data_IF_561307197942
#
_entry.id   IF_561307197942
#
_cell.length_a   1.000
_cell.length_b   1.000
_cell.length_c   1.000
_cell.angle_alpha   90.00
_cell.angle_beta   90.00
_cell.angle_gamma   90.00
#
_symmetry.space_group_name_H-M   'P 1'
#
loop_
_entity.id
_entity.type
_entity.pdbx_description
1 polymer ?
#
# COMPACT_ATOMS: atom_id res chain seq x y z
N UNK A 1 2.47 -9.92 -3.26
CA UNK A 1 3.41 -10.32 -1.84
C UNK A 1 3.19 -8.71 -1.45
N UNK A 2 2.13 -8.23 -1.29
CA UNK A 2 1.76 -7.07 -0.32
C UNK A 2 1.39 -7.99 1.45
N UNK A 3 1.20 -8.59 1.38
CA UNK A 3 0.61 -9.37 2.44
C UNK A 3 1.71 -9.43 3.73
N UNK A 4 2.78 -10.00 3.08
CA UNK A 4 3.62 -10.64 3.40
C UNK A 4 4.66 -9.52 4.23
N UNK A 5 5.06 -8.10 3.73
CA UNK A 5 5.33 -7.15 3.94
C UNK A 5 4.52 -6.15 5.14
N UNK A 6 3.58 -6.67 5.25
CA UNK A 6 2.49 -6.04 6.43
C UNK A 6 2.42 -6.59 7.28
N UNK A 7 2.58 -7.89 7.28
CA UNK A 7 2.96 -8.81 8.36
C UNK A 7 4.58 -8.92 9.07
N UNK A 8 5.35 -8.81 8.30
CA UNK A 8 6.73 -8.27 8.83
C UNK A 8 6.95 -7.36 9.19
N UNK A 9 6.60 -6.05 8.79
CA UNK A 9 6.45 -4.66 9.48
C UNK A 9 5.21 -4.88 11.03
N UNK A 10 4.45 -5.56 10.83
CA UNK A 10 3.67 -5.61 12.59
C UNK A 10 4.62 -6.29 13.48
N UNK A 11 4.90 -8.08 12.98
CA UNK A 11 5.92 -8.71 13.78
C UNK A 11 7.40 -7.46 14.28
N UNK A 12 7.88 -6.68 13.03
CA UNK A 12 9.30 -5.54 13.72
C UNK A 12 9.02 -4.78 14.59
N UNK A 13 7.79 -4.03 14.35
CA UNK A 13 7.05 -3.06 15.22
C UNK A 13 6.31 -3.76 17.27
N UNK A 14 5.99 -5.05 16.62
CA UNK A 14 5.57 -5.80 17.97
C UNK A 14 6.20 -7.22 17.92
N UNK A 15 6.78 -7.16 18.11
CA UNK A 15 7.87 -8.58 18.18
C UNK A 15 6.80 -9.20 19.02
N UNK A 16 6.30 -9.02 20.42
CA UNK A 16 5.02 -9.56 20.95
C UNK A 16 4.04 -10.14 20.39
N UNK A 17 3.67 -9.98 19.04
CA UNK A 17 2.63 -10.62 18.08
C UNK A 17 3.16 -12.09 17.11
N UNK A 18 2.86 -12.87 17.47
CA UNK A 18 3.03 -14.23 16.33
C UNK A 18 1.48 -13.74 15.45
N UNK A 19 2.90 -14.19 14.04
CA UNK A 19 1.90 -14.75 13.03
C UNK A 19 0.40 -15.29 12.92
N UNK A 20 0.37 -16.34 13.58
CA UNK A 20 -0.90 -16.90 13.66
C UNK A 20 -1.95 -15.71 14.72
N UNK A 21 -1.01 -15.24 15.60
CA UNK A 21 -2.29 -14.20 15.92
C UNK A 21 -2.59 -13.25 14.92
N UNK A 22 -1.59 -12.47 13.97
CA UNK A 22 -2.42 -11.97 13.22
C UNK A 22 -3.42 -12.60 12.04
N UNK A 23 -2.98 -14.01 11.58
CA UNK A 23 -3.98 -14.42 10.78
C UNK A 23 -5.27 -14.73 11.43
N UNK A 24 -5.35 -15.31 12.42
CA UNK A 24 -6.65 -15.47 13.38
C UNK A 24 -7.34 -14.13 13.72
N UNK A 25 -6.99 -13.18 13.81
CA UNK A 25 -6.89 -11.91 14.01
C UNK A 25 -7.84 -11.30 12.35
N UNK A 26 -6.89 -11.68 10.84
CA UNK A 26 -7.71 -11.54 9.63
C UNK A 26 -8.97 -12.64 9.52
N UNK A 27 -9.14 -13.81 10.16
CA UNK A 27 -10.09 -14.65 9.80
C UNK A 27 -11.35 -14.56 10.31
N UNK A 28 -10.82 -13.95 11.84
CA UNK A 28 -12.22 -13.35 13.00
C UNK A 28 -12.65 -11.89 12.19
N UNK A 29 -11.90 -11.20 11.41
CA UNK A 29 -12.77 -9.58 10.75
C UNK A 29 -13.44 -10.25 9.61
N UNK A 30 -12.78 -11.31 8.54
CA UNK A 30 -13.04 -11.66 7.46
C UNK A 30 -14.69 -12.13 7.68
N UNK A 31 -14.66 -12.92 8.39
CA UNK A 31 -16.34 -13.52 9.46
C UNK A 31 -16.92 -12.39 9.47
N UNK A 32 -16.26 -11.33 10.61
CA UNK A 32 -17.35 -10.20 10.94
C UNK A 32 -17.68 -9.47 9.43
N UNK A 33 -17.01 -9.49 8.49
CA UNK A 33 -17.31 -8.53 7.04
C UNK A 33 -17.76 -9.45 6.23
N UNK A 34 -18.04 -10.42 6.52
CA UNK A 34 -18.84 -11.45 5.54
C UNK A 34 -18.24 -11.93 4.12
N UNK A 35 -16.57 -11.39 4.34
CA UNK A 35 -16.22 -11.66 3.02
C UNK A 35 -16.24 -10.26 2.23
N UNK A 36 -16.86 -9.69 2.82
CA UNK A 36 -16.99 -8.21 1.93
C UNK A 36 -15.88 -7.17 1.35
N UNK A 37 -14.98 -7.29 2.36
CA UNK A 37 -13.46 -6.87 2.17
C UNK A 37 -12.61 -7.76 1.60
N UNK A 38 -12.10 -7.27 1.21
CA UNK A 38 -10.68 -7.77 0.45
C UNK A 38 -9.48 -8.28 1.39
N UNK A 39 -8.87 -9.13 1.29
CA UNK A 39 -7.71 -9.77 3.10
C UNK A 39 -6.52 -8.78 2.28
N UNK A 40 -6.59 -8.03 1.82
CA UNK A 40 -5.13 -6.77 1.84
C UNK A 40 -5.86 -5.37 2.64
N UNK A 41 -6.95 -5.52 2.37
CA UNK A 41 -7.36 -3.99 3.07
C UNK A 41 -8.12 -4.16 4.86
N UNK A 42 -7.88 -5.53 5.12
CA UNK A 42 -8.44 -6.30 6.16
C UNK A 42 -6.83 -6.00 7.24
N UNK A 43 -6.09 -6.70 6.49
CA UNK A 43 -4.38 -6.43 7.06
C UNK A 43 -3.88 -5.56 7.07
N UNK A 44 -4.41 -4.45 6.33
CA UNK A 44 -4.29 -2.71 6.44
C UNK A 44 -4.44 -2.30 7.56
N UNK A 45 -6.01 -2.65 7.89
CA UNK A 45 -6.76 -2.33 8.97
C UNK A 45 -6.14 -3.04 10.31
N UNK A 46 -5.70 -4.20 10.11
CA UNK A 46 -5.18 -4.53 11.22
C UNK A 46 -3.77 -4.27 11.54
N UNK A 47 -3.06 -3.59 10.71
CA UNK A 47 -1.53 -3.21 10.62
C UNK A 47 -1.97 -1.54 11.62
N UNK A 48 -2.99 -0.99 10.78
CA UNK A 48 -3.66 0.76 11.63
C UNK A 48 -3.55 0.12 13.15
N UNK A 49 -4.26 -1.25 13.80
CA UNK A 49 -4.89 -0.88 15.06
C UNK A 49 -3.29 -0.97 16.10
N UNK A 50 -2.16 -1.94 15.12
CA UNK A 50 -0.54 -1.84 15.55
C UNK A 50 -0.07 -0.98 15.25
N UNK A 51 -0.83 0.68 14.79
CA UNK A 51 0.48 2.04 14.99
C UNK A 51 1.06 2.24 13.62
N UNK A 52 0.60 1.29 12.64
CA UNK A 52 1.81 1.00 11.67
C UNK A 52 0.69 1.60 10.58
N UNK A 53 1.14 2.75 10.15
CA UNK A 53 0.99 3.71 9.14
C UNK A 53 1.11 2.91 7.98
N UNK A 54 -0.15 2.02 7.24
CA UNK A 54 0.15 1.30 6.68
C UNK A 54 0.45 2.48 5.40
N UNK A 55 1.79 1.61 4.84
CA UNK A 55 2.44 2.30 3.66
C UNK A 55 1.36 2.69 2.46
N UNK A 56 1.23 4.09 2.17
CA UNK A 56 -0.13 4.57 1.61
C UNK A 56 1.00 4.89 0.72
N UNK A 57 0.58 3.96 -0.40
CA UNK A 57 1.08 3.83 -1.84
C UNK A 57 0.72 5.13 -2.29
N UNK A 58 1.60 6.00 -1.97
CA UNK A 58 0.60 7.34 -3.02
C UNK A 58 0.17 6.66 -4.20
N UNK A 59 -1.30 6.73 -4.09
CA UNK A 59 -2.42 6.23 -5.46
C UNK A 59 -1.77 7.22 -6.73
N UNK A 60 -0.52 6.45 -7.12
CA UNK A 60 0.15 6.97 -8.71
C UNK A 60 -0.66 6.67 -9.69
N UNK A 61 -2.14 7.68 -9.48
CA UNK A 61 -2.81 8.04 -10.58
C UNK A 61 -1.90 8.91 -11.48
N UNK A 62 -1.25 7.63 -12.43
CA UNK A 62 -0.54 8.25 -14.03
C UNK A 62 -2.18 8.93 -14.63
N UNK A 63 -1.67 10.53 -14.44
CA UNK A 63 -2.20 11.15 -15.40
C UNK A 63 -1.23 11.52 -16.55
N UNK A 64 -1.80 11.64 -18.18
CA UNK A 64 -0.89 12.08 -18.76
C UNK A 64 -0.42 13.57 -18.51
N UNK A 65 0.78 13.55 -19.42
CA UNK A 65 1.72 14.73 -19.02
C UNK A 65 0.74 16.21 -19.57
N UNK A 66 -0.26 16.01 -20.46
CA UNK A 66 -1.16 16.98 -20.76
C UNK A 66 -2.12 17.17 -19.81
N UNK A 67 -2.44 16.69 -18.82
CA UNK A 67 -3.22 17.47 -17.83
C UNK A 67 -2.64 18.19 -16.56
N UNK A 68 -1.03 18.35 -16.70
CA UNK A 68 -0.92 18.99 -15.83
C UNK A 68 -0.96 21.05 -15.64
N UNK A 69 -1.04 21.27 -14.68
CA UNK A 69 -1.69 22.48 -14.48
C UNK A 69 -0.67 23.13 -13.99
N UNK A 70 0.05 24.85 -14.13
CA UNK A 70 0.63 25.65 -13.69
C UNK A 70 0.06 25.85 -12.02
N UNK A 71 1.68 25.75 -11.17
CA UNK A 71 1.12 25.70 -9.70
C UNK A 71 1.84 24.28 -9.14
N UNK A 72 1.52 23.61 -9.70
CA UNK A 72 1.83 21.98 -9.07
C UNK A 72 3.12 21.91 -8.56
N UNK A 73 2.93 21.69 -7.50
CA UNK A 73 4.69 21.85 -5.80
C UNK A 73 5.06 20.80 -5.94
N UNK A 74 4.79 19.43 -6.20
CA UNK A 74 5.37 17.96 -6.32
C UNK A 74 5.24 17.24 -7.59
N UNK A 75 5.57 17.32 -8.35
CA UNK A 75 5.44 16.22 -9.90
C UNK A 75 6.45 15.54 -10.51
N UNK A 76 6.15 14.52 -10.30
CA UNK A 76 7.79 13.22 -11.00
C UNK A 76 7.05 13.00 -12.75
N UNK A 77 7.84 13.67 -13.53
CA UNK A 77 7.54 12.75 -14.35
C UNK A 77 8.37 12.11 -15.26
N UNK A 78 7.99 10.33 -15.50
CA UNK A 78 8.59 9.43 -16.50
C UNK A 78 7.89 9.43 -17.71
N UNK A 79 9.02 8.80 -18.66
CA UNK A 79 9.12 8.65 -20.01
C UNK A 79 10.01 7.71 -20.53
N UNK A 80 10.00 7.34 -21.67
CA UNK A 80 10.85 6.36 -22.48
C UNK A 80 11.43 7.43 -23.57
N UNK A 81 12.60 7.30 -23.35
CA UNK A 81 13.31 7.94 -24.71
C UNK A 81 13.34 7.22 -25.98
N UNK A 82 12.75 7.95 -27.40
CA UNK A 82 12.48 6.97 -28.84
C UNK A 82 13.39 7.10 -29.49
N UNK A 83 13.77 8.51 -29.74
CA UNK A 83 14.88 8.22 -30.88
C UNK A 83 15.88 9.68 -30.37
N UNK A 84 16.85 9.91 -30.79
CA UNK A 84 17.93 10.81 -30.53
C UNK A 84 18.37 11.26 -31.62
N UNK A 85 18.29 12.70 -31.83
CA UNK A 85 19.32 13.41 -33.18
C UNK A 85 20.37 13.85 -33.21
N UNK A 86 21.85 13.31 -33.71
CA UNK A 86 22.89 14.05 -34.08
C UNK A 86 22.55 15.82 -34.05
N UNK A 87 23.76 16.39 -33.01
CA UNK A 87 23.30 17.64 -32.90
C UNK A 87 24.19 18.29 -34.25
#
# INVERSE_FOLDING_TARGET
MIEEEVIQQIQSNHPEVSREQILESLEAEKEKTSGLISEETLLRLIAARYGIKTIKRKAIRRFPISDLVAGLNDVTVTGRVIIIYPP
#
